data_IF_739004424900
#
_entry.id   IF_739004424900
#
_cell.length_a   1.000
_cell.length_b   1.000
_cell.length_c   1.000
_cell.angle_alpha   90.00
_cell.angle_beta   90.00
_cell.angle_gamma   90.00
#
_symmetry.space_group_name_H-M   'P 1'
#
loop_
_entity.id
_entity.type
_entity.pdbx_description
1 polymer ?
#
# COMPACT_ATOMS: atom_id res chain seq x y z
N UNK A 1 -7.15 -22.34 -10.38
CA UNK A 1 -7.01 -21.40 -9.29
C UNK A 1 -4.80 -20.65 -9.58
N UNK A 2 -5.25 -19.52 -9.73
CA UNK A 2 -3.89 -18.41 -10.29
C UNK A 2 -3.49 -17.64 -9.23
N UNK A 3 -2.21 -18.13 -8.71
CA UNK A 3 -1.39 -16.91 -7.89
C UNK A 3 -0.39 -15.65 -8.81
N UNK A 4 -0.72 -14.97 -8.41
CA UNK A 4 0.37 -13.81 -8.88
C UNK A 4 0.72 -13.10 -8.72
N UNK A 5 1.88 -12.59 -8.50
CA UNK A 5 2.46 -11.45 -7.77
C UNK A 5 2.61 -10.29 -8.63
N UNK A 6 2.06 -9.65 -7.53
CA UNK A 6 1.47 -8.33 -8.57
C UNK A 6 2.95 -6.77 -7.69
N UNK A 7 3.24 -6.06 -8.65
CA UNK A 7 3.55 -4.54 -7.89
C UNK A 7 2.81 -3.55 -8.01
N UNK A 8 2.38 -2.73 -7.12
CA UNK A 8 2.07 -1.27 -7.10
C UNK A 8 2.61 -0.54 -7.08
N UNK A 9 2.61 1.01 -7.35
CA UNK A 9 3.63 2.26 -7.19
C UNK A 9 3.29 3.31 -7.48
N UNK A 10 3.49 4.50 -6.33
CA UNK A 10 3.02 5.46 -6.64
C UNK A 10 4.33 6.80 -6.30
N UNK A 11 3.78 7.93 -7.27
CA UNK A 11 4.87 8.77 -7.00
C UNK A 11 3.65 9.86 -5.99
N UNK A 12 4.71 10.45 -4.63
CA UNK A 12 3.22 11.24 -4.13
C UNK A 12 3.56 12.57 -4.77
N UNK A 13 2.66 12.97 -6.07
CA UNK A 13 2.67 14.27 -6.34
C UNK A 13 2.16 15.34 -5.46
N UNK A 14 1.15 14.86 -4.79
CA UNK A 14 0.03 15.93 -3.49
C UNK A 14 0.01 14.98 -2.30
N UNK A 15 -0.33 16.16 -1.39
CA UNK A 15 -0.72 15.88 -0.19
C UNK A 15 -2.16 14.70 0.31
N UNK A 16 -2.89 14.81 -0.83
CA UNK A 16 -4.06 13.88 -0.63
C UNK A 16 -4.03 12.40 -0.51
N UNK A 17 -4.50 11.90 0.25
CA UNK A 17 -4.83 10.04 0.35
C UNK A 17 -5.31 9.71 -1.42
N UNK A 18 -4.05 8.89 -1.77
CA UNK A 18 -3.68 8.52 -2.97
C UNK A 18 -4.09 6.60 -2.92
N UNK A 19 -4.84 6.24 -3.60
CA UNK A 19 -5.05 4.94 -3.56
C UNK A 19 -3.81 4.08 -4.19
N UNK A 20 -3.32 3.48 -3.34
CA UNK A 20 -1.61 2.12 -3.77
C UNK A 20 -2.00 1.38 -4.45
N UNK A 21 -3.08 0.71 -4.04
CA UNK A 21 -3.72 -0.44 -4.07
C UNK A 21 -4.89 -1.13 -3.78
N UNK A 22 -5.84 -1.38 -4.37
CA UNK A 22 -7.30 -2.15 -4.72
C UNK A 22 -7.48 -3.51 -4.66
N UNK A 23 -7.86 -3.99 -3.98
CA UNK A 23 -7.86 -5.92 -4.53
C UNK A 23 -9.06 -5.86 -5.20
N UNK A 24 -8.60 -6.80 -6.03
CA UNK A 24 -9.38 -7.06 -7.16
C UNK A 24 -10.64 -7.97 -6.58
N UNK A 25 -11.66 -7.95 -7.06
CA UNK A 25 -13.02 -9.11 -6.79
C UNK A 25 -12.30 -10.43 -6.84
N UNK A 26 -12.93 -11.32 -6.05
CA UNK A 26 -12.76 -12.64 -6.19
C UNK A 26 -11.39 -13.03 -6.19
N UNK A 27 -10.22 -11.83 -4.94
CA UNK A 27 -9.06 -12.07 -4.33
C UNK A 27 -8.74 -11.80 -2.98
N UNK A 28 -7.69 -12.63 -2.74
CA UNK A 28 -7.34 -12.25 -0.90
C UNK A 28 -5.05 -11.81 -1.85
N UNK A 29 -5.45 -10.57 -0.83
CA UNK A 29 -3.74 -10.04 -1.33
C UNK A 29 -2.95 -10.46 -0.01
N UNK A 30 -1.88 -11.10 -0.07
CA UNK A 30 -0.77 -10.97 0.83
C UNK A 30 0.37 -10.10 0.36
N UNK A 31 0.13 -9.11 0.95
CA UNK A 31 1.08 -7.93 0.98
C UNK A 31 2.70 -8.22 1.76
N UNK A 32 3.47 -8.23 1.09
CA UNK A 32 4.63 -9.07 1.47
C UNK A 32 5.36 -7.90 1.76
N UNK A 33 5.18 -6.64 1.06
CA UNK A 33 6.45 -5.66 1.17
C UNK A 33 5.73 -4.36 1.22
N UNK A 34 6.11 -3.16 1.22
CA UNK A 34 5.59 -2.05 1.25
C UNK A 34 6.63 -0.72 1.58
N UNK A 35 7.19 -0.72 0.60
CA UNK A 35 9.05 0.14 0.64
C UNK A 35 8.38 1.89 0.14
N UNK A 36 8.78 2.72 1.14
CA UNK A 36 8.70 4.13 1.02
C UNK A 36 10.24 4.38 1.10
N UNK A 37 10.13 5.42 -0.30
CA UNK A 37 11.65 6.29 -0.63
C UNK A 37 11.21 7.32 -0.64
N UNK A 38 13.02 8.25 0.20
CA UNK A 38 12.24 9.70 -0.14
C UNK A 38 14.04 9.82 -0.82
N UNK A 39 13.73 11.07 -1.88
CA UNK A 39 14.54 11.01 -3.16
C UNK A 39 14.65 12.60 -3.23
N UNK A 40 14.30 13.18 -2.46
CA UNK A 40 14.21 15.02 -2.77
C UNK A 40 15.42 15.37 -1.97
N UNK A 41 16.17 14.86 -0.90
CA UNK A 41 16.93 15.38 0.16
C UNK A 41 16.40 15.59 1.17
N UNK A 42 15.31 15.83 1.42
CA UNK A 42 14.43 16.43 3.01
C UNK A 42 12.81 15.50 2.96
N UNK A 43 13.31 15.54 4.70
CA UNK A 43 12.82 14.51 5.37
C UNK A 43 11.43 14.84 5.29
N UNK A 44 10.37 13.06 5.18
CA UNK A 44 9.01 13.82 5.24
C UNK A 44 8.07 12.93 5.72
N UNK A 45 6.96 12.50 6.32
CA UNK A 45 6.16 11.71 7.24
C UNK A 45 4.87 10.66 5.85
N UNK A 46 4.99 9.58 6.07
CA UNK A 46 3.88 8.73 5.22
C UNK A 46 3.05 8.47 6.15
N UNK A 47 1.45 8.78 5.73
CA UNK A 47 0.25 7.85 6.28
C UNK A 47 -0.06 6.99 5.64
N UNK A 48 -0.04 5.56 6.19
CA UNK A 48 -0.75 4.48 5.51
C UNK A 48 -2.25 3.72 6.22
N UNK A 49 -3.25 3.94 5.11
CA UNK A 49 -4.53 3.59 5.57
C UNK A 49 -4.88 2.17 5.06
N UNK A 50 -5.94 1.64 5.58
CA UNK A 50 -6.68 0.68 4.79
C UNK A 50 -8.24 1.13 4.68
N UNK A 51 -9.22 0.98 3.77
CA UNK A 51 -10.46 1.34 3.68
C UNK A 51 -11.25 0.05 3.24
N UNK A 52 -11.93 -0.39 4.24
CA UNK A 52 -12.48 -1.94 3.81
C UNK A 52 -14.08 -1.58 3.33
N UNK A 53 -14.54 -2.68 3.24
CA UNK A 53 -15.87 -2.55 2.41
C UNK A 53 -16.98 -1.52 3.01
N UNK A 54 -17.17 -1.40 4.32
CA UNK A 54 -18.01 -0.40 4.68
C UNK A 54 -17.33 1.12 5.09
N UNK A 55 -16.62 1.29 4.34
CA UNK A 55 -15.91 2.62 4.29
C UNK A 55 -15.14 2.96 5.76
N UNK A 56 -14.55 1.81 6.74
CA UNK A 56 -14.19 2.06 7.83
C UNK A 56 -12.52 2.15 7.23
N UNK A 57 -11.90 3.20 8.12
CA UNK A 57 -10.54 3.72 7.69
C UNK A 57 -9.73 2.64 9.11
N UNK A 58 -8.94 2.39 8.45
CA UNK A 58 -8.13 1.98 9.50
C UNK A 58 -6.47 2.48 9.67
N UNK A 59 -5.92 3.25 10.12
CA UNK A 59 -4.28 3.52 9.89
C UNK A 59 -3.79 2.46 10.32
N UNK A 60 -2.85 1.87 9.33
CA UNK A 60 -1.47 1.41 9.74
C UNK A 60 -0.43 1.62 10.47
N UNK A 61 0.13 3.14 9.64
CA UNK A 61 1.43 4.00 9.72
C UNK A 61 0.48 5.55 9.90
N UNK A 62 0.73 6.09 10.72
CA UNK A 62 0.38 7.48 11.02
C UNK A 62 1.32 7.97 11.41
N UNK A 63 1.88 9.00 10.09
CA UNK A 63 2.74 10.08 10.19
C UNK A 63 4.67 9.35 10.74
N UNK A 64 4.42 8.72 9.78
CA UNK A 64 5.60 7.62 9.59
C UNK A 64 6.73 8.22 9.26
N UNK A 65 8.03 8.46 10.29
CA UNK A 65 9.01 9.47 9.83
C UNK A 65 9.74 8.88 8.34
N UNK A 66 10.43 9.43 7.49
CA UNK A 66 10.83 8.96 6.59
C UNK A 66 12.20 9.93 6.42
N UNK A 67 13.31 9.64 6.54
CA UNK A 67 14.39 10.12 6.89
C UNK A 67 14.62 10.56 5.37
N UNK A 68 15.54 12.04 4.74
CA UNK A 68 15.89 12.20 3.99
C UNK A 68 16.65 11.05 2.96
N UNK A 69 16.53 11.52 2.19
CA UNK A 69 17.26 10.31 0.93
C UNK A 69 17.44 8.65 1.47
N UNK A 70 16.51 8.43 2.61
CA UNK A 70 16.19 7.15 2.88
C UNK A 70 14.92 5.93 2.42
N UNK A 71 15.42 5.14 2.61
CA UNK A 71 14.36 3.77 2.11
C UNK A 71 14.49 2.89 2.98
N UNK A 72 12.96 2.67 3.44
CA UNK A 72 12.33 2.25 4.57
C UNK A 72 11.73 1.38 4.03
N UNK A 73 11.51 -0.32 4.63
CA UNK A 73 10.43 -1.05 4.43
C UNK A 73 9.54 -0.84 5.52
N UNK A 74 8.21 -0.83 5.23
CA UNK A 74 7.42 -0.48 6.22
C UNK A 74 6.59 -1.82 7.20
N UNK A 75 7.05 -2.72 6.58
CA UNK A 75 6.09 -4.04 7.02
C UNK A 75 7.06 -5.22 7.67
N UNK A 76 7.24 -5.81 8.65
CA UNK A 76 7.84 -6.39 9.56
C UNK A 76 7.09 -8.01 9.74
N UNK A 77 5.93 -7.91 8.86
CA UNK A 77 4.89 -9.16 8.72
C UNK A 77 4.28 -9.46 7.46
N UNK A 78 3.81 -9.89 6.73
CA UNK A 78 3.22 -10.35 6.00
C UNK A 78 1.69 -9.34 6.34
N UNK A 79 1.15 -8.92 5.05
CA UNK A 79 -0.59 -7.71 5.69
C UNK A 79 -1.43 -8.54 4.29
N UNK A 80 -2.10 -9.23 5.29
CA UNK A 80 -3.52 -9.67 4.35
C UNK A 80 -4.19 -8.48 4.05
N UNK A 81 -4.69 -8.48 2.65
CA UNK A 81 -6.27 -7.62 2.27
C UNK A 81 -7.02 -8.39 1.80
N UNK A 82 -7.80 -8.39 1.86
CA UNK A 82 -9.39 -8.71 1.53
C UNK A 82 -10.04 -8.16 0.44
N UNK A 83 -10.96 -9.07 -0.52
CA UNK A 83 -11.41 -8.35 -1.30
C UNK A 83 -11.83 -6.76 -1.46
N UNK A 84 -11.57 -6.16 -2.58
CA UNK A 84 -12.51 -4.62 -2.43
C UNK A 84 -11.72 -3.53 -1.45
N UNK A 85 -10.86 -4.18 -0.45
CA UNK A 85 -10.24 -3.13 0.38
C UNK A 85 -9.11 -2.28 -0.04
N UNK A 86 -9.20 -1.32 0.19
CA UNK A 86 -8.24 -0.48 -0.58
C UNK A 86 -7.23 0.12 0.27
N UNK A 87 -5.67 0.12 -0.33
CA UNK A 87 -4.83 0.98 0.36
C UNK A 87 -4.52 2.15 -0.06
N UNK A 88 -4.48 3.04 0.79
CA UNK A 88 -4.25 4.39 0.87
C UNK A 88 -2.94 4.92 1.27
N UNK A 89 -2.56 5.67 0.62
CA UNK A 89 -1.37 6.95 1.32
C UNK A 89 -1.08 8.29 1.27
N UNK A 90 -0.23 8.74 1.87
CA UNK A 90 -0.46 9.88 1.82
C UNK A 90 0.62 10.87 2.60
N UNK A 91 1.04 12.00 1.90
CA UNK A 91 2.40 12.27 2.19
C UNK A 91 2.37 13.71 2.75
N UNK A 92 2.72 13.93 3.98
CA UNK A 92 2.89 15.25 4.43
C UNK A 92 3.51 16.36 3.73
N UNK A 93 3.67 16.39 2.46
CA UNK A 93 4.75 17.55 1.58
C UNK A 93 4.94 16.54 0.27
N UNK A 94 4.41 17.22 -0.81
CA UNK A 94 4.11 16.67 -2.26
C UNK A 94 5.42 16.47 -2.73
N UNK A 95 5.71 15.47 -3.37
CA UNK A 95 6.86 15.39 -4.33
C UNK A 95 8.01 14.74 -3.71
N UNK A 96 8.02 14.23 -2.58
CA UNK A 96 9.39 13.57 -1.63
C UNK A 96 9.72 12.30 -1.42
N UNK A 97 8.05 11.52 -1.62
CA UNK A 97 7.86 9.80 -1.23
C UNK A 97 7.53 9.65 -2.60
N UNK A 98 7.96 8.22 -2.49
CA UNK A 98 7.80 6.61 -3.56
C UNK A 98 7.07 5.65 -2.74
N UNK A 99 6.28 5.12 -3.42
CA UNK A 99 6.13 3.89 -2.50
C UNK A 99 5.62 2.76 -3.48
N UNK A 100 6.58 1.26 -3.24
CA UNK A 100 5.97 0.46 -4.00
C UNK A 100 5.62 -0.58 -2.81
N UNK A 101 4.28 -1.71 -3.66
CA UNK A 101 4.06 -2.66 -2.52
C UNK A 101 4.61 -3.65 -3.59
N UNK A 102 5.03 -4.82 -3.24
CA UNK A 102 4.82 -6.06 -3.35
C UNK A 102 3.67 -7.10 -2.66
N UNK A 103 2.92 -7.35 -3.48
CA UNK A 103 1.72 -8.37 -3.12
C UNK A 103 1.57 -10.10 -4.16
N UNK A 104 1.35 -10.76 -3.11
CA UNK A 104 0.53 -12.12 -3.98
C UNK A 104 -0.33 -12.28 -3.94
N UNK A 105 -1.37 -12.10 -5.31
CA UNK A 105 -2.58 -12.19 -5.44
C UNK A 105 -3.38 -13.51 -5.42
N UNK A 106 -3.86 -13.97 -4.57
CA UNK A 106 -4.68 -15.50 -4.53
C UNK A 106 -5.97 -15.61 -5.10
N UNK A 107 -5.92 -15.70 -6.45
CA UNK A 107 -7.70 -15.53 -6.99
C UNK A 107 -8.33 -17.04 -6.30
N UNK A 108 -10.04 -16.94 -5.50
CA UNK A 108 -10.63 -17.31 -5.28
C UNK A 108 -10.98 -18.67 -6.33
N UNK A 109 -11.17 -20.15 -6.10
CA UNK A 109 -11.30 -20.65 -7.18
C UNK A 109 -13.11 -20.84 -7.04
N UNK A 110 -12.95 -20.60 -8.22
CA UNK A 110 -14.90 -20.76 -8.89
C UNK A 110 -14.70 -22.27 -9.04
N UNK A 111 -15.89 -22.58 -8.39
CA UNK A 111 -16.42 -24.32 -8.80
C UNK A 111 -17.67 -24.00 -9.39
N UNK A 112 -17.84 -24.73 -10.73
CA UNK A 112 -18.67 -24.95 -11.62
C UNK A 112 -18.97 -25.92 -11.90
N UNK A 113 -20.51 -26.10 -11.53
CA UNK A 113 -21.11 -27.52 -11.63
C UNK A 113 -22.15 -28.03 -12.63
#
# INVERSE_FOLDING_TARGET
MANTFVNKKVDLTTISATTLYTVPSATTAIVKSIIVSEDSGNADTLTVTITDTADAVFSLFKTKAVSANATTELLTAPLVLEESEILKVTAATANRLHVVLSALEVKKRTVTT
#
